data_IF_709441991003
#
_entry.id   IF_709441991003
#
_cell.length_a   1.000
_cell.length_b   1.000
_cell.length_c   1.000
_cell.angle_alpha   90.00
_cell.angle_beta   90.00
_cell.angle_gamma   90.00
#
_symmetry.space_group_name_H-M   'P 1'
#
loop_
_entity.id
_entity.type
_entity.pdbx_description
1 polymer ?
#
# COMPACT_ATOMS: atom_id res chain seq x y z
N UNK A 1 5.25 13.92 5.04
CA UNK A 1 5.22 12.69 3.68
C UNK A 1 5.60 11.82 4.26
N UNK A 2 5.21 10.99 3.16
CA UNK A 2 5.51 9.60 3.66
C UNK A 2 5.01 8.06 2.66
N UNK A 3 4.85 8.59 1.60
CA UNK A 3 4.46 7.88 0.30
C UNK A 3 5.66 6.46 -0.08
N UNK A 4 6.67 7.18 -0.30
CA UNK A 4 7.96 5.87 -0.40
C UNK A 4 8.17 4.74 0.61
N UNK A 5 7.94 5.30 1.92
CA UNK A 5 8.17 4.21 3.15
C UNK A 5 6.76 3.43 3.04
N UNK A 6 5.79 3.87 2.96
CA UNK A 6 4.37 3.33 2.80
C UNK A 6 4.77 2.20 1.73
N UNK A 7 5.20 2.66 0.75
CA UNK A 7 5.20 1.69 -0.53
C UNK A 7 6.75 0.98 -0.22
N UNK A 8 7.37 0.59 0.69
CA UNK A 8 8.88 0.00 1.16
C UNK A 8 8.29 -1.04 2.12
N UNK A 9 7.42 -0.08 2.79
CA UNK A 9 6.46 -0.78 4.29
C UNK A 9 5.87 -2.14 3.16
N UNK A 10 4.93 -1.64 2.31
CA UNK A 10 3.95 -2.71 1.66
C UNK A 10 4.16 -3.54 0.76
N UNK A 11 5.48 -3.38 -0.07
CA UNK A 11 6.50 -4.25 -0.55
C UNK A 11 6.91 -5.50 0.09
N UNK A 12 7.58 -4.67 1.31
CA UNK A 12 8.53 -5.57 2.23
C UNK A 12 7.37 -6.86 3.11
N UNK A 13 6.23 -6.46 3.52
CA UNK A 13 5.72 -7.29 4.03
C UNK A 13 4.75 -7.89 3.03
N UNK A 14 4.20 -7.59 1.81
CA UNK A 14 3.93 -8.47 0.80
C UNK A 14 4.82 -9.32 0.07
N UNK A 15 5.87 -9.30 0.35
CA UNK A 15 7.10 -10.24 -0.17
C UNK A 15 7.63 -11.12 1.29
N UNK A 16 7.18 -10.96 2.70
CA UNK A 16 7.36 -11.58 3.47
C UNK A 16 6.35 -12.33 3.73
N UNK A 17 5.32 -12.36 3.13
CA UNK A 17 4.26 -13.29 3.02
C UNK A 17 4.45 -14.32 1.55
N UNK A 18 5.10 -14.20 1.04
CA UNK A 18 5.48 -15.20 0.30
C UNK A 18 4.59 -14.60 -1.15
N UNK A 19 3.90 -13.77 -1.91
CA UNK A 19 3.50 -13.01 -2.65
C UNK A 19 4.56 -13.12 -3.69
N UNK A 20 3.89 -13.13 -4.82
CA UNK A 20 4.85 -12.83 -6.28
C UNK A 20 5.14 -11.19 -6.08
N UNK A 21 6.14 -10.83 -7.35
CA UNK A 21 6.46 -9.42 -7.43
C UNK A 21 5.46 -8.67 -7.98
N UNK A 22 4.62 -9.22 -8.63
CA UNK A 22 3.63 -8.78 -9.36
C UNK A 22 2.64 -7.89 -8.08
N UNK A 23 1.55 -9.06 -7.29
CA UNK A 23 1.19 -8.96 -6.52
C UNK A 23 1.66 -7.43 -5.59
N UNK A 24 3.29 -8.30 -5.08
CA UNK A 24 3.64 -7.49 -3.92
C UNK A 24 3.84 -5.54 -4.57
N UNK A 25 4.39 -5.35 -5.68
CA UNK A 25 4.34 -4.12 -6.36
C UNK A 25 3.02 -3.72 -6.22
N UNK A 26 1.96 -4.57 -6.54
CA UNK A 26 0.20 -3.86 -6.67
C UNK A 26 -0.04 -3.65 -5.26
N UNK A 27 0.45 -4.01 -4.12
CA UNK A 27 0.14 -3.94 -3.36
C UNK A 27 0.94 -2.87 -2.39
N UNK A 28 2.27 -2.53 -2.97
CA UNK A 28 2.85 -1.31 -2.62
C UNK A 28 2.79 -0.25 -2.82
N UNK A 29 2.15 -0.27 -4.49
CA UNK A 29 2.10 0.77 -5.30
C UNK A 29 -0.10 1.18 -4.53
N UNK A 30 -0.65 0.58 -3.83
CA UNK A 30 -1.88 1.32 -2.90
C UNK A 30 -1.75 1.78 -1.52
N UNK A 31 -0.63 1.22 -1.31
CA UNK A 31 0.01 1.67 0.69
C UNK A 31 0.55 2.98 0.17
N UNK A 32 1.39 3.31 -1.03
CA UNK A 32 1.91 5.11 -1.55
C UNK A 32 1.22 5.64 -1.61
N UNK A 33 -0.02 5.32 -2.33
CA UNK A 33 -1.07 6.26 -3.33
C UNK A 33 -1.83 6.69 -1.95
N UNK A 34 -2.69 5.51 -1.02
CA UNK A 34 -3.23 6.22 0.00
C UNK A 34 -2.57 6.64 1.20
N UNK A 35 -1.39 6.65 1.23
CA UNK A 35 -0.42 7.96 1.67
C UNK A 35 -0.32 9.25 1.28
N UNK A 36 -0.34 9.37 -0.09
CA UNK A 36 -0.71 10.70 -0.71
C UNK A 36 -1.72 11.49 -0.18
N UNK A 37 -3.21 10.63 0.03
CA UNK A 37 -3.68 11.33 0.67
C UNK A 37 -4.14 11.56 2.04
N UNK A 38 -3.32 11.76 2.92
CA UNK A 38 -3.00 12.23 4.37
C UNK A 38 -1.99 12.59 4.58
N UNK A 39 -2.25 14.16 5.30
CA UNK A 39 -1.05 15.27 5.82
C UNK A 39 -0.31 14.20 6.98
N UNK A 40 1.10 14.70 6.94
CA UNK A 40 1.93 13.88 7.52
C UNK A 40 2.84 12.56 7.05
N UNK A 41 3.51 12.22 7.78
CA UNK A 41 4.46 11.58 7.48
C UNK A 41 3.89 10.01 8.13
N UNK A 42 4.08 9.47 9.04
CA UNK A 42 3.65 8.75 10.33
C UNK A 42 2.10 8.54 10.21
N UNK A 43 1.33 10.06 10.58
CA UNK A 43 -0.48 9.59 10.26
C UNK A 43 -0.65 9.39 8.82
N UNK A 44 -0.10 9.38 7.54
CA UNK A 44 -0.39 9.10 6.66
C UNK A 44 -0.28 7.63 5.66
N UNK A 45 0.39 6.69 7.40
CA UNK A 45 0.72 5.00 6.84
C UNK A 45 -0.94 4.53 6.96
N UNK A 46 -1.01 3.62 5.94
CA UNK A 46 -1.87 2.91 5.63
C UNK A 46 -2.40 1.40 6.53
N UNK A 47 -3.30 1.60 7.37
CA UNK A 47 -3.79 -0.04 7.69
C UNK A 47 -4.38 -0.92 6.57
N UNK A 48 -3.76 -2.59 7.04
CA UNK A 48 -3.80 -3.33 5.77
C UNK A 48 -5.10 -3.13 5.54
N UNK A 49 -6.62 -3.29 5.87
CA UNK A 49 -7.64 -3.63 5.96
C UNK A 49 -7.94 -2.24 4.32
N UNK A 50 -7.45 -1.15 5.16
CA UNK A 50 -8.06 -0.02 4.03
C UNK A 50 -7.53 -0.19 2.76
N UNK A 51 -6.27 -0.69 2.74
CA UNK A 51 -5.29 -1.20 1.45
C UNK A 51 -6.02 -2.12 0.50
N UNK A 52 -6.37 -3.24 1.41
CA UNK A 52 -7.46 -4.34 0.31
C UNK A 52 -8.60 -3.78 0.11
N UNK A 53 -9.35 -2.77 0.92
CA UNK A 53 -10.45 -2.50 0.31
C UNK A 53 -10.16 -1.62 -1.27
N UNK A 54 -9.39 -0.59 -0.79
CA UNK A 54 -8.92 0.25 -2.00
C UNK A 54 -8.79 -0.78 -3.54
N UNK A 55 -7.34 -2.00 -3.16
CA UNK A 55 -7.49 -2.91 -4.25
C UNK A 55 -8.45 -3.04 -5.44
N UNK A 56 -9.61 -3.64 -3.99
CA UNK A 56 -11.04 -4.37 -4.84
C UNK A 56 -11.47 -3.23 -5.35
N UNK A 57 -11.61 -2.04 -4.79
CA UNK A 57 -12.25 -1.09 -5.54
C UNK A 57 -11.65 -0.87 -6.96
N UNK A 58 -10.31 -0.52 -7.19
CA UNK A 58 -9.82 -0.87 -8.48
C UNK A 58 -9.92 -1.63 -9.56
N UNK A 59 -10.25 -2.84 -8.54
CA UNK A 59 -10.79 -4.24 -9.49
C UNK A 59 -12.12 -4.32 -10.24
N UNK A 60 -12.57 -3.75 -9.48
CA UNK A 60 -14.39 -3.32 -9.92
C UNK A 60 -15.01 -1.99 -11.27
N UNK A 61 -13.60 -1.47 -11.19
CA UNK A 61 -13.45 -0.03 -11.95
C UNK A 61 -13.18 -0.34 -13.57
#
# INVERSE_FOLDING_TARGET
>A
TGAGDAFRAGLAVSLAEGKGIDQSVRFANACGALACTVLGAEPSMPRRDRVERFLREQEAA
#
